data_IF_553725559724
#
_entry.id   IF_553725559724
#
_cell.length_a   1.000
_cell.length_b   1.000
_cell.length_c   1.000
_cell.angle_alpha   90.00
_cell.angle_beta   90.00
_cell.angle_gamma   90.00
#
_symmetry.space_group_name_H-M   'P 1'
#
loop_
_entity.id
_entity.type
_entity.pdbx_description
1 polymer ?
#
# COMPACT_ATOMS: atom_id res chain seq x y z
N UNK A 1 -12.86 -0.70 7.66
CA UNK A 1 -12.69 -0.03 6.79
C UNK A 1 -10.75 -0.05 7.13
N UNK A 2 -9.92 -0.30 5.98
CA UNK A 2 -8.42 -0.19 6.29
C UNK A 2 -8.02 1.03 6.06
N UNK A 3 -6.61 1.06 7.21
CA UNK A 3 -5.97 1.68 7.20
C UNK A 3 -5.22 2.78 5.81
N UNK A 4 -5.39 1.64 4.98
CA UNK A 4 -4.76 2.36 3.42
C UNK A 4 -5.64 2.71 2.23
N UNK A 5 -6.98 2.90 3.13
CA UNK A 5 -8.23 3.45 1.94
C UNK A 5 -7.63 4.64 1.20
N UNK A 6 -7.33 5.35 1.65
CA UNK A 6 -6.40 6.94 0.80
C UNK A 6 -5.77 6.37 0.02
N UNK A 7 -4.49 5.07 0.37
CA UNK A 7 -3.70 4.52 -0.99
C UNK A 7 -4.44 4.26 -2.11
N UNK A 8 -5.21 3.56 -1.48
CA UNK A 8 -6.39 2.58 -2.52
C UNK A 8 -6.95 3.54 -3.26
N UNK A 9 -7.42 4.32 -2.86
CA UNK A 9 -8.13 5.67 -3.90
C UNK A 9 -7.08 6.53 -4.78
N UNK A 10 -6.05 6.52 -4.74
CA UNK A 10 -5.09 7.37 -5.21
C UNK A 10 -4.67 6.20 -6.31
N UNK A 11 -4.69 4.92 -6.02
CA UNK A 11 -4.13 3.84 -6.94
C UNK A 11 -5.49 4.03 -7.87
N UNK A 12 -6.30 3.81 -7.37
CA UNK A 12 -7.35 4.02 -8.44
C UNK A 12 -8.29 4.96 -9.55
N UNK A 13 -8.00 6.16 -8.92
CA UNK A 13 -7.84 7.17 -10.52
C UNK A 13 -7.16 7.34 -11.06
N UNK A 14 -5.99 6.59 -10.48
CA UNK A 14 -4.75 6.93 -12.03
C UNK A 14 -4.22 5.22 -12.64
N UNK A 15 -5.07 4.31 -12.98
CA UNK A 15 -5.67 3.46 -13.88
C UNK A 15 -4.02 2.60 -14.47
N UNK A 16 -3.07 2.77 -13.98
CA UNK A 16 -1.90 2.68 -14.27
C UNK A 16 -1.53 1.14 -14.25
N UNK A 17 -0.72 0.60 -15.04
CA UNK A 17 -0.16 -1.18 -14.70
C UNK A 17 0.88 -1.28 -13.74
N UNK A 18 1.74 0.07 -13.67
CA UNK A 18 2.60 -0.12 -12.69
C UNK A 18 2.76 1.47 -11.61
N UNK A 19 2.94 1.70 -10.08
CA UNK A 19 3.35 2.66 -9.84
C UNK A 19 4.62 2.61 -9.50
N UNK A 20 5.29 3.66 -9.50
CA UNK A 20 6.32 3.81 -8.32
C UNK A 20 6.24 5.16 -7.41
N UNK A 21 5.94 4.62 -6.06
CA UNK A 21 5.85 5.21 -5.25
C UNK A 21 7.11 5.26 -4.11
N UNK A 22 7.37 5.93 -3.17
CA UNK A 22 8.62 6.55 -2.63
C UNK A 22 8.21 6.51 -1.20
N UNK A 23 8.46 6.23 0.11
CA UNK A 23 7.68 5.87 1.52
C UNK A 23 7.48 7.32 1.65
N UNK A 24 8.24 8.08 1.17
CA UNK A 24 7.72 9.68 1.20
C UNK A 24 6.40 10.35 0.55
N UNK A 25 6.24 9.00 -0.25
CA UNK A 25 5.12 10.02 -1.00
C UNK A 25 3.48 8.70 -0.43
N UNK A 26 4.06 7.72 -0.13
CA UNK A 26 3.35 7.03 0.41
C UNK A 26 2.40 7.43 2.11
N UNK A 27 3.66 8.30 3.05
CA UNK A 27 3.52 9.21 3.94
C UNK A 27 2.46 10.09 4.06
N UNK A 28 3.07 11.27 2.60
CA UNK A 28 2.15 12.19 2.38
C UNK A 28 0.49 11.55 1.95
N UNK A 29 0.41 10.53 1.51
CA UNK A 29 -1.00 10.23 0.99
C UNK A 29 -1.85 9.58 2.47
N UNK A 30 -0.51 8.78 3.14
CA UNK A 30 -1.73 7.75 4.36
C UNK A 30 -1.61 9.18 5.55
N UNK A 31 -1.04 10.19 5.88
CA UNK A 31 -0.49 11.05 6.47
C UNK A 31 0.47 10.58 8.07
N UNK A 32 0.52 9.28 7.46
CA UNK A 32 1.49 8.31 8.83
C UNK A 32 2.98 8.03 8.13
N UNK A 33 3.50 7.57 8.98
CA UNK A 33 4.95 6.68 8.56
C UNK A 33 4.33 5.20 8.06
N UNK A 34 4.56 4.86 7.08
CA UNK A 34 4.47 3.10 6.71
C UNK A 34 6.45 2.57 7.23
N UNK A 35 6.05 2.06 7.87
CA UNK A 35 7.13 1.31 8.84
C UNK A 35 7.27 0.01 7.28
N UNK A 36 8.96 -0.43 7.47
CA UNK A 36 9.10 -1.21 6.83
C UNK A 36 8.10 -2.70 6.52
N UNK A 37 7.44 -2.83 8.33
CA UNK A 37 6.28 -3.50 8.14
C UNK A 37 5.36 -3.69 7.13
N UNK A 38 5.26 -2.90 6.08
CA UNK A 38 4.67 -2.87 4.85
C UNK A 38 5.03 -3.93 3.79
N UNK A 39 5.92 -3.79 3.64
CA UNK A 39 6.54 -5.32 2.71
C UNK A 39 6.10 -6.79 3.85
N UNK A 40 6.06 -6.78 5.12
CA UNK A 40 5.41 -7.59 5.51
C UNK A 40 4.54 -8.22 5.13
N UNK A 41 3.60 -7.06 5.68
CA UNK A 41 1.99 -7.20 5.09
C UNK A 41 1.84 -7.60 4.16
N UNK A 42 2.63 -7.71 2.58
CA UNK A 42 2.19 -7.92 1.56
C UNK A 42 3.10 -9.83 1.51
N UNK A 43 3.98 -9.76 1.64
CA UNK A 43 4.26 -10.78 2.07
C UNK A 43 3.12 -12.03 2.83
N UNK A 44 2.73 -11.48 4.04
CA UNK A 44 1.92 -12.74 5.17
C UNK A 44 1.09 -12.93 4.11
N UNK A 45 0.21 -11.70 2.89
CA UNK A 45 -0.83 -11.87 2.51
C UNK A 45 -0.55 -12.88 1.22
N UNK A 46 0.65 -12.94 0.51
CA UNK A 46 1.20 -13.79 -0.44
C UNK A 46 0.70 -15.65 0.00
N UNK A 47 1.11 -15.72 1.39
CA UNK A 47 1.22 -16.28 1.87
C UNK A 47 0.26 -17.59 2.59
N UNK A 48 -1.26 -16.57 2.80
CA UNK A 48 -2.22 -17.11 3.02
C UNK A 48 -3.12 -17.94 1.93
N UNK A 49 -3.50 -17.65 0.69
CA UNK A 49 -4.27 -18.04 -0.55
C UNK A 49 -3.68 -19.30 -0.84
N UNK A 50 -2.91 -20.04 -0.23
CA UNK A 50 -2.00 -21.40 -0.41
C UNK A 50 -2.54 -22.43 0.96
N UNK A 51 -4.07 -22.88 1.05
CA UNK A 51 -4.58 -23.62 1.73
C UNK A 51 -5.90 -23.91 1.03
#
# INVERSE_FOLDING_TARGET
MSKYEPLWNYLKENKKKSYKLTYEKIKNILGFEIDHSFLSYKKAKIRRKLI
#
